data_IF_611733578446
#
_entry.id   IF_611733578446
#
_cell.length_a   1.000
_cell.length_b   1.000
_cell.length_c   1.000
_cell.angle_alpha   90.00
_cell.angle_beta   90.00
_cell.angle_gamma   90.00
#
_symmetry.space_group_name_H-M   'P 1'
#
loop_
_entity.id
_entity.type
_entity.pdbx_description
1 polymer ?
#
# COMPACT_ATOMS: atom_id res chain seq x y z
N UNK A 1 -57.14 52.33 19.17
CA UNK A 1 -57.33 51.09 18.04
C UNK A 1 -56.29 51.19 17.51
N UNK A 2 -55.37 50.75 17.32
CA UNK A 2 -54.16 50.52 16.23
C UNK A 2 -52.77 49.84 16.61
N UNK A 3 -52.76 48.20 16.69
CA UNK A 3 -51.19 47.42 16.94
C UNK A 3 -51.80 46.16 16.35
N UNK A 4 -52.94 45.86 15.14
CA UNK A 4 -52.91 44.59 14.78
C UNK A 4 -52.86 44.58 13.21
N UNK A 5 -52.26 45.36 11.65
CA UNK A 5 -51.90 45.53 11.17
C UNK A 5 -50.75 45.56 10.57
N UNK A 6 -49.61 45.77 11.38
CA UNK A 6 -48.22 45.22 11.13
C UNK A 6 -47.66 43.33 10.53
N UNK A 7 -48.73 42.58 11.45
CA UNK A 7 -47.78 41.07 11.69
C UNK A 7 -48.56 40.92 10.38
N UNK A 8 -50.27 40.96 9.69
CA UNK A 8 -50.57 39.93 9.52
C UNK A 8 -50.28 40.27 7.44
N UNK A 9 -49.57 41.74 7.29
CA UNK A 9 -48.99 42.30 5.87
C UNK A 9 -47.56 41.27 5.65
N UNK A 10 -47.03 41.19 6.62
CA UNK A 10 -45.65 40.48 6.37
C UNK A 10 -45.71 39.06 6.40
N UNK A 11 -46.68 38.79 6.84
CA UNK A 11 -47.03 36.98 6.93
C UNK A 11 -47.24 36.87 5.57
N UNK A 12 -48.08 37.50 4.86
CA UNK A 12 -49.23 37.08 3.71
C UNK A 12 -47.54 37.75 2.48
N UNK A 13 -47.00 38.55 2.46
CA UNK A 13 -45.87 38.82 1.56
C UNK A 13 -45.02 37.73 1.93
N UNK A 14 -44.33 37.23 2.64
CA UNK A 14 -43.71 36.02 3.35
C UNK A 14 -44.16 34.88 2.34
N UNK A 15 -45.60 34.54 2.41
CA UNK A 15 -46.49 33.29 2.27
C UNK A 15 -46.27 33.37 0.13
N UNK A 16 -46.89 34.71 -0.18
CA UNK A 16 -46.47 34.86 -1.53
C UNK A 16 -45.07 35.05 -2.31
N UNK A 17 -44.28 35.43 -1.62
CA UNK A 17 -43.09 34.76 -1.80
C UNK A 17 -42.32 33.38 -1.82
N UNK A 18 -42.84 33.03 -0.83
CA UNK A 18 -42.14 31.88 -0.59
C UNK A 18 -42.88 31.02 -1.86
N UNK A 19 -44.34 31.06 -2.17
CA UNK A 19 -45.14 30.56 -3.15
C UNK A 19 -44.67 30.24 -4.42
N UNK A 20 -44.58 31.51 -4.51
CA UNK A 20 -43.80 32.20 -6.06
C UNK A 20 -42.39 31.19 -6.23
N UNK A 21 -41.41 31.67 -5.13
CA UNK A 21 -39.93 30.72 -5.32
C UNK A 21 -40.36 28.99 -5.39
N UNK A 22 -41.20 28.45 -4.48
CA UNK A 22 -41.73 27.22 -4.56
C UNK A 22 -42.26 26.78 -6.03
N UNK A 23 -42.94 27.86 -6.52
CA UNK A 23 -43.20 26.96 -7.78
C UNK A 23 -42.59 27.23 -9.13
N UNK A 24 -41.28 27.49 -8.62
CA UNK A 24 -39.94 27.50 -9.84
C UNK A 24 -39.61 26.22 -9.99
N UNK A 25 -39.63 25.19 -10.83
CA UNK A 25 -39.20 23.59 -10.59
C UNK A 25 -37.45 24.30 -10.33
N UNK A 26 -36.67 25.13 -10.80
CA UNK A 26 -35.53 24.64 -10.66
C UNK A 26 -35.41 24.72 -8.98
N UNK A 27 -36.01 25.69 -8.12
CA UNK A 27 -36.02 25.89 -7.08
C UNK A 27 -36.46 24.69 -5.96
N UNK A 28 -37.57 24.06 -6.71
CA UNK A 28 -37.91 22.95 -6.09
C UNK A 28 -36.78 21.73 -6.01
N UNK A 29 -36.68 21.62 -7.24
CA UNK A 29 -35.61 20.58 -7.39
C UNK A 29 -34.02 20.81 -6.21
N UNK A 30 -33.58 21.98 -6.29
CA UNK A 30 -32.80 22.43 -5.64
C UNK A 30 -32.74 22.46 -4.10
N UNK A 31 -34.49 22.37 -3.68
CA UNK A 31 -34.52 22.09 -2.13
C UNK A 31 -34.50 20.80 -2.10
N UNK A 32 -35.06 19.78 -2.61
CA UNK A 32 -34.84 18.49 -2.59
C UNK A 32 -33.76 17.39 -2.57
N UNK A 33 -32.62 18.15 -4.06
CA UNK A 33 -31.63 18.03 -3.28
C UNK A 33 -30.79 18.72 -2.17
N UNK A 34 -31.18 19.24 -1.37
CA UNK A 34 -30.72 20.08 -0.18
C UNK A 34 -31.28 18.95 1.29
N UNK A 35 -32.46 18.95 1.36
CA UNK A 35 -33.18 17.80 1.63
C UNK A 35 -32.82 16.38 1.98
N UNK A 36 -32.23 15.93 0.53
CA UNK A 36 -31.73 14.69 0.44
C UNK A 36 -30.40 14.56 1.18
N UNK A 37 -29.24 16.34 0.99
CA UNK A 37 -28.71 15.95 1.82
C UNK A 37 -28.47 16.48 3.14
N UNK A 38 -29.26 17.06 3.63
CA UNK A 38 -29.96 17.14 5.28
C UNK A 38 -29.29 16.11 5.94
N UNK A 39 -29.24 14.69 5.76
CA UNK A 39 -28.63 13.24 6.37
C UNK A 39 -27.51 13.78 6.58
N UNK A 40 -26.69 14.02 5.46
CA UNK A 40 -25.27 13.57 4.93
C UNK A 40 -24.85 15.13 6.08
N UNK A 41 -25.93 16.34 5.73
CA UNK A 41 -25.16 17.23 7.01
C UNK A 41 -25.63 16.86 8.44
N UNK A 42 -26.40 16.69 8.91
CA UNK A 42 -26.46 16.34 10.33
C UNK A 42 -25.70 14.81 10.61
N UNK A 43 -24.94 14.19 9.99
CA UNK A 43 -23.58 13.47 10.02
C UNK A 43 -22.54 14.32 10.47
N UNK A 44 -22.29 15.46 9.16
CA UNK A 44 -20.88 16.04 9.50
C UNK A 44 -21.33 16.75 10.69
N UNK A 45 -22.65 17.35 11.32
CA UNK A 45 -22.13 18.01 12.43
C UNK A 45 -22.18 17.24 13.61
N UNK A 46 -22.92 16.19 13.35
CA UNK A 46 -22.31 14.90 14.50
C UNK A 46 -21.11 14.74 14.61
N UNK A 47 -20.43 14.37 13.38
CA UNK A 47 -19.05 14.13 13.23
C UNK A 47 -18.14 15.48 14.01
N UNK A 48 -18.66 16.98 13.73
CA UNK A 48 -17.93 17.71 13.67
C UNK A 48 -17.87 18.63 15.07
N UNK A 49 -19.37 17.91 16.04
CA UNK A 49 -19.58 17.97 17.28
C UNK A 49 -18.20 16.84 18.16
N UNK A 50 -18.76 15.76 18.03
CA UNK A 50 -17.83 14.98 18.29
C UNK A 50 -16.33 14.96 18.29
N UNK A 51 -15.81 15.70 17.12
CA UNK A 51 -14.71 16.16 17.05
C UNK A 51 -14.44 17.21 17.98
N UNK A 52 -14.26 18.27 18.30
CA UNK A 52 -15.10 19.21 19.33
C UNK A 52 -14.80 19.17 20.39
N UNK A 53 -15.88 18.09 20.90
CA UNK A 53 -16.38 17.33 22.24
C UNK A 53 -14.56 16.64 22.62
N UNK A 54 -14.22 15.98 21.90
CA UNK A 54 -12.87 14.89 21.82
C UNK A 54 -11.45 16.29 21.55
N UNK A 55 -11.80 17.42 21.33
CA UNK A 55 -10.76 18.66 20.56
C UNK A 55 -9.67 19.13 22.04
N UNK A 56 -10.35 19.40 23.18
CA UNK A 56 -8.86 19.21 24.39
C UNK A 56 -7.92 18.33 23.87
N UNK A 57 -7.88 17.19 23.57
CA UNK A 57 -6.75 15.85 23.49
C UNK A 57 -6.21 15.87 22.26
N UNK A 58 -7.02 16.40 21.26
CA UNK A 58 -6.23 16.76 19.79
C UNK A 58 -5.99 17.94 19.95
N UNK A 59 -6.28 18.90 20.65
CA UNK A 59 -5.33 20.01 20.16
C UNK A 59 -4.33 20.20 20.45
N UNK A 60 -3.46 19.59 21.80
CA UNK A 60 -2.58 19.25 22.42
C UNK A 60 -1.53 18.53 20.95
N UNK A 61 -2.44 17.26 20.51
CA UNK A 61 -1.64 16.66 19.65
C UNK A 61 -1.17 17.37 18.12
N UNK A 62 -2.44 17.89 17.23
CA UNK A 62 -2.32 18.75 16.64
C UNK A 62 -1.31 19.99 16.95
N UNK A 63 -1.33 20.66 17.85
CA UNK A 63 -0.59 22.18 18.40
C UNK A 63 1.23 21.32 18.63
N UNK A 64 1.68 20.50 19.02
CA UNK A 64 2.43 19.37 19.00
C UNK A 64 2.93 19.20 17.05
N UNK A 65 2.10 18.41 16.59
CA UNK A 65 2.50 18.32 14.94
C UNK A 65 2.05 19.18 13.98
N UNK A 66 2.18 20.54 14.36
CA UNK A 66 2.03 21.91 14.08
C UNK A 66 3.64 22.22 14.16
N UNK A 67 3.99 22.41 15.30
CA UNK A 67 4.92 22.86 16.02
C UNK A 67 6.16 22.22 15.49
N UNK A 68 6.35 20.64 15.04
CA UNK A 68 6.89 20.02 14.50
C UNK A 68 7.11 19.48 13.56
N UNK A 69 6.04 20.29 13.00
CA UNK A 69 6.05 20.65 11.43
C UNK A 69 6.74 21.96 11.20
N UNK A 70 6.72 23.21 11.72
CA UNK A 70 7.03 24.37 11.63
C UNK A 70 8.67 24.43 11.97
N UNK A 71 8.90 23.18 12.77
CA UNK A 71 10.16 23.71 13.07
C UNK A 71 11.24 22.36 12.25
N UNK A 72 10.47 21.45 11.62
CA UNK A 72 11.04 20.72 10.69
C UNK A 72 11.20 22.06 9.33
N UNK A 73 10.10 22.40 8.73
CA UNK A 73 10.10 23.26 7.35
C UNK A 73 11.32 24.78 8.02
N UNK A 74 11.61 24.99 9.00
CA UNK A 74 12.19 26.10 9.61
C UNK A 74 14.18 25.47 9.38
N UNK A 75 14.14 24.28 8.72
CA UNK A 75 15.58 23.92 9.23
C UNK A 75 15.44 23.05 7.51
N UNK A 76 16.81 23.96 6.58
CA UNK A 76 17.29 24.06 5.33
C UNK A 76 17.37 22.28 5.24
N UNK A 77 17.66 21.33 6.26
CA UNK A 77 18.17 20.16 6.03
C UNK A 77 17.06 19.08 5.95
N UNK A 78 16.17 19.35 6.77
CA UNK A 78 14.77 18.68 6.98
C UNK A 78 13.88 18.48 5.25
N UNK A 79 14.38 20.02 4.74
CA UNK A 79 13.39 20.30 3.15
C UNK A 79 13.99 19.32 2.02
N UNK A 80 15.54 19.54 2.43
CA UNK A 80 16.45 18.82 1.06
C UNK A 80 16.12 17.23 1.50
N UNK A 81 16.11 16.85 2.75
CA UNK A 81 15.81 15.24 2.83
C UNK A 81 14.37 15.22 2.28
N UNK A 82 13.56 15.42 2.73
CA UNK A 82 11.90 15.03 2.44
C UNK A 82 12.01 15.60 0.80
N UNK A 83 12.64 16.99 -0.31
CA UNK A 83 12.75 16.62 -1.46
C UNK A 83 13.03 15.31 -1.91
N UNK A 84 14.75 14.82 -1.25
CA UNK A 84 14.92 13.47 -1.63
C UNK A 84 14.02 12.59 -1.58
N UNK A 85 13.67 12.15 -0.22
CA UNK A 85 12.57 11.21 0.02
C UNK A 85 11.53 10.73 -1.14
N UNK A 86 11.02 12.23 -1.29
CA UNK A 86 10.08 12.04 -2.46
C UNK A 86 10.62 11.98 -3.84
N UNK A 87 11.81 11.97 -4.34
CA UNK A 87 12.55 11.61 -5.49
C UNK A 87 13.09 10.61 -5.39
N UNK A 88 13.30 9.80 -4.06
CA UNK A 88 13.62 8.13 -3.83
C UNK A 88 12.60 7.74 -4.31
N UNK A 89 11.11 7.79 -3.66
CA UNK A 89 10.01 7.21 -3.97
C UNK A 89 9.26 7.43 -5.50
N UNK A 90 9.40 8.30 -6.19
CA UNK A 90 9.08 8.40 -7.60
C UNK A 90 10.20 7.37 -8.47
N UNK A 91 11.94 7.79 -8.02
CA UNK A 91 12.75 7.00 -9.02
C UNK A 91 12.21 5.50 -8.91
N UNK A 92 11.87 4.64 -7.07
CA UNK A 92 11.45 3.71 -6.63
C UNK A 92 10.14 3.12 -7.42
N UNK A 93 8.87 4.22 -7.65
CA UNK A 93 7.75 3.98 -8.58
C UNK A 93 8.10 3.52 -9.97
N UNK A 94 9.15 4.74 -10.58
CA UNK A 94 9.05 4.55 -11.93
C UNK A 94 10.05 3.06 -12.68
N UNK A 95 11.15 2.67 -10.94
CA UNK A 95 11.81 1.26 -11.11
C UNK A 95 10.26 0.01 -11.04
N UNK A 96 9.66 0.13 -10.56
CA UNK A 96 8.72 -0.94 -10.14
C UNK A 96 7.84 -0.83 -11.22
N UNK A 97 7.00 0.56 -11.76
CA UNK A 97 6.51 0.21 -13.17
C UNK A 97 7.48 0.09 -14.53
N UNK A 98 8.15 -0.13 -14.26
CA UNK A 98 9.26 -1.03 -15.63
C UNK A 98 8.90 -2.04 -16.17
N UNK A 99 8.59 -2.20 -16.86
CA UNK A 99 7.96 -3.41 -17.86
C UNK A 99 9.40 -4.52 -17.38
N UNK A 100 10.38 -4.49 -17.16
CA UNK A 100 11.09 -5.58 -16.43
C UNK A 100 10.71 -6.11 -15.19
N UNK A 101 10.61 -4.95 -14.18
CA UNK A 101 10.13 -5.55 -12.71
C UNK A 101 8.95 -6.10 -12.83
N UNK A 102 8.01 -5.56 -13.70
CA UNK A 102 6.96 -5.88 -13.69
C UNK A 102 7.02 -7.65 -14.14
N UNK A 103 7.59 -7.82 -15.21
CA UNK A 103 7.75 -9.10 -16.11
C UNK A 103 7.86 -10.15 -14.60
N UNK A 104 9.00 -9.61 -13.61
CA UNK A 104 9.54 -10.23 -12.49
C UNK A 104 8.48 -10.55 -11.65
N UNK A 105 7.92 -9.79 -11.61
CA UNK A 105 6.56 -9.99 -10.35
C UNK A 105 4.97 -10.80 -10.76
N UNK A 106 5.41 -10.62 -12.22
CA UNK A 106 4.37 -11.68 -12.84
C UNK A 106 5.17 -13.22 -12.88
N UNK A 107 6.36 -13.39 -13.53
CA UNK A 107 7.06 -14.48 -13.34
C UNK A 107 6.66 -15.26 -11.62
N UNK A 108 6.79 -16.56 -11.48
CA UNK A 108 6.81 -17.07 -10.01
C UNK A 108 8.25 -16.84 -9.62
N UNK A 109 9.04 -16.10 -10.03
CA UNK A 109 10.15 -15.85 -9.22
C UNK A 109 10.42 -15.18 -8.00
N UNK A 110 9.33 -14.57 -8.11
CA UNK A 110 9.34 -13.63 -6.61
C UNK A 110 8.45 -14.18 -5.40
N UNK A 111 7.00 -15.44 -5.43
CA UNK A 111 6.83 -16.51 -5.12
C UNK A 111 7.33 -16.81 -4.01
N UNK A 112 6.69 -16.64 -2.83
CA UNK A 112 7.37 -17.44 -1.19
C UNK A 112 8.04 -18.87 -1.67
N UNK A 113 7.40 -19.61 -2.79
CA UNK A 113 8.33 -20.89 -2.56
C UNK A 113 9.61 -21.00 -3.31
N UNK A 114 9.84 -19.98 -4.66
CA UNK A 114 10.51 -19.93 -5.35
C UNK A 114 11.62 -19.23 -4.79
N UNK A 115 11.79 -18.18 -4.00
CA UNK A 115 12.68 -17.88 -2.12
C UNK A 115 13.27 -18.38 -1.65
N UNK A 116 12.00 -19.57 -0.98
CA UNK A 116 12.41 -20.48 -0.21
C UNK A 116 13.05 -21.32 -0.26
N UNK A 117 12.91 -22.22 -2.05
CA UNK A 117 14.05 -22.99 -2.58
C UNK A 117 15.49 -22.29 -2.76
N UNK A 118 15.68 -21.31 -3.53
CA UNK A 118 16.88 -20.06 -3.33
C UNK A 118 17.53 -20.16 -2.29
N UNK A 119 16.80 -20.14 -1.32
CA UNK A 119 17.07 -19.94 0.81
C UNK A 119 17.62 -21.18 0.76
N UNK A 120 17.33 -22.70 0.52
CA UNK A 120 17.42 -23.42 0.71
C UNK A 120 18.91 -24.08 -0.09
N UNK A 121 18.82 -23.81 -1.53
CA UNK A 121 20.22 -24.17 -1.89
C UNK A 121 21.05 -23.34 -1.57
N UNK A 122 21.46 -21.98 -1.68
CA UNK A 122 21.95 -21.28 -0.98
C UNK A 122 22.96 -21.66 0.59
N UNK A 123 21.96 -22.20 1.62
CA UNK A 123 22.23 -22.37 3.01
C UNK A 123 23.12 -23.45 2.75
N UNK A 124 22.83 -25.10 1.75
CA UNK A 124 23.86 -25.72 1.40
C UNK A 124 24.88 -25.84 0.98
N UNK A 125 24.46 -24.55 -0.01
CA UNK A 125 26.00 -24.09 -0.62
C UNK A 125 26.52 -23.75 0.18
N UNK A 126 26.43 -22.26 1.18
CA UNK A 126 27.83 -22.00 2.70
C UNK A 126 27.73 -22.74 3.53
N UNK A 127 26.86 -24.21 3.49
CA UNK A 127 27.22 -25.33 4.49
C UNK A 127 28.28 -26.19 3.66
N UNK A 128 28.56 -26.59 2.72
CA UNK A 128 29.38 -27.54 2.12
C UNK A 128 30.39 -26.61 1.76
N UNK A 129 30.40 -25.90 1.30
CA UNK A 129 31.89 -24.79 1.28
C UNK A 129 32.68 -23.89 2.93
N UNK A 130 31.98 -24.43 3.61
CA UNK A 130 32.58 -24.24 5.39
C UNK A 130 33.19 -25.61 5.62
N UNK A 131 32.26 -26.66 5.43
CA UNK A 131 32.98 -28.53 5.25
C UNK A 131 33.94 -28.26 4.70
N UNK A 132 33.83 -28.12 3.20
CA UNK A 132 34.93 -28.52 2.34
C UNK A 132 36.01 -27.43 2.77
N UNK A 133 36.36 -26.40 3.26
CA UNK A 133 37.16 -25.66 4.14
C UNK A 133 37.98 -26.17 5.08
N UNK A 134 37.07 -27.13 6.18
CA UNK A 134 37.52 -27.76 7.31
C UNK A 134 38.32 -29.08 7.12
N UNK A 135 37.44 -29.78 6.16
CA UNK A 135 37.85 -31.26 6.14
C UNK A 135 38.70 -31.33 5.03
N UNK A 136 39.68 -30.31 4.52
CA UNK A 136 40.25 -30.37 3.45
C UNK A 136 40.30 -31.37 2.25
N UNK A 137 41.07 -31.38 1.18
CA UNK A 137 40.97 -31.94 -0.06
C UNK A 137 41.51 -33.47 0.29
N UNK A 138 40.61 -34.24 0.65
CA UNK A 138 40.16 -35.83 -0.03
C UNK A 138 40.40 -36.35 -1.55
N UNK A 139 41.47 -36.54 -1.88
CA UNK A 139 41.41 -36.79 -3.09
C UNK A 139 40.42 -38.46 -3.13
N UNK A 140 39.04 -37.61 -4.04
CA UNK A 140 38.32 -38.51 -4.69
C UNK A 140 38.41 -38.92 -5.82
N UNK A 141 38.73 -40.46 -6.27
CA UNK A 141 39.08 -41.21 -7.42
C UNK A 141 37.58 -41.94 -7.89
N UNK A 142 38.16 -42.42 -8.73
CA UNK A 142 36.52 -42.66 -9.96
C UNK A 142 35.62 -43.42 -9.02
N UNK A 143 36.36 -44.42 -8.50
CA UNK A 143 35.69 -45.36 -7.71
C UNK A 143 34.94 -44.81 -6.14
N UNK A 144 35.65 -43.75 -5.76
CA UNK A 144 34.85 -42.72 -4.24
C UNK A 144 33.45 -41.88 -5.21
N UNK A 145 33.69 -41.54 -6.36
CA UNK A 145 32.42 -40.55 -6.70
C UNK A 145 31.30 -41.78 -7.13
N UNK A 146 31.72 -42.67 -7.73
CA UNK A 146 30.43 -43.69 -8.07
C UNK A 146 29.92 -44.36 -6.90
N UNK A 147 30.82 -44.04 -5.45
CA UNK A 147 30.06 -44.78 -4.28
C UNK A 147 29.26 -43.56 -3.88
N UNK A 148 29.92 -42.45 -3.95
CA UNK A 148 29.13 -40.86 -3.32
C UNK A 148 27.38 -40.70 -4.25
N UNK A 149 28.09 -41.24 -5.96
CA UNK A 149 26.34 -40.91 -5.94
C UNK A 149 25.52 -42.52 -5.81
N UNK A 150 26.05 -43.53 -5.57
CA UNK A 150 25.30 -44.23 -4.94
C UNK A 150 24.70 -44.22 -3.35
N UNK A 151 24.93 -43.39 -2.50
CA UNK A 151 24.71 -42.88 -1.61
C UNK A 151 23.43 -42.54 -0.94
N UNK A 152 23.25 -43.19 -0.13
CA UNK A 152 21.57 -43.10 0.35
C UNK A 152 21.36 -41.65 0.65
N UNK A 153 22.37 -40.58 1.27
CA UNK A 153 22.03 -39.46 1.74
C UNK A 153 21.88 -39.00 0.62
N UNK A 154 22.63 -38.88 -0.80
CA UNK A 154 23.02 -38.11 -2.18
C UNK A 154 21.89 -38.02 -2.96
N UNK A 155 21.09 -39.43 -3.25
CA UNK A 155 19.96 -39.94 -3.99
C UNK A 155 18.84 -38.91 -4.21
N UNK A 156 18.20 -38.06 -3.47
CA UNK A 156 17.37 -37.11 -3.16
C UNK A 156 18.13 -35.89 -4.01
N UNK A 157 18.95 -35.62 -3.64
CA UNK A 157 19.90 -34.40 -4.74
C UNK A 157 20.00 -35.00 -5.72
N UNK A 158 20.77 -35.90 -6.00
CA UNK A 158 20.81 -36.71 -7.53
C UNK A 158 19.13 -36.50 -8.25
N UNK A 159 18.44 -37.07 -7.77
CA UNK A 159 16.83 -37.35 -8.74
C UNK A 159 16.14 -35.83 -8.51
N UNK A 160 16.91 -35.02 -7.41
CA UNK A 160 16.53 -33.56 -8.02
C UNK A 160 16.78 -33.23 -9.51
N UNK A 161 18.50 -33.43 -9.36
CA UNK A 161 19.58 -32.45 -10.71
C UNK A 161 18.32 -33.13 -11.72
N UNK A 162 18.32 -34.58 -11.90
CA UNK A 162 18.01 -35.46 -12.88
C UNK A 162 16.55 -34.58 -13.19
N UNK A 163 15.44 -34.34 -12.72
CA UNK A 163 14.09 -33.68 -12.60
C UNK A 163 14.28 -32.78 -13.33
N UNK A 164 15.19 -31.78 -12.75
CA UNK A 164 15.43 -30.38 -12.88
C UNK A 164 15.72 -30.57 -14.49
N UNK A 165 16.95 -30.98 -14.90
CA UNK A 165 17.31 -31.00 -16.41
C UNK A 165 16.15 -31.67 -17.00
N UNK A 166 15.51 -32.35 -16.75
CA UNK A 166 14.50 -32.63 -17.81
C UNK A 166 13.37 -31.33 -17.82
N UNK A 167 12.73 -31.01 -16.63
CA UNK A 167 11.64 -30.12 -16.92
C UNK A 167 12.63 -28.64 -17.56
N UNK A 168 13.94 -28.48 -17.47
CA UNK A 168 14.78 -27.26 -18.29
C UNK A 168 14.82 -27.62 -19.52
N UNK A 169 15.44 -28.60 -20.00
CA UNK A 169 15.32 -29.32 -21.35
C UNK A 169 14.20 -29.03 -22.28
N UNK A 170 12.57 -29.39 -21.41
CA UNK A 170 11.80 -29.30 -22.52
C UNK A 170 11.00 -27.07 -22.59
N UNK A 171 11.57 -26.36 -21.18
CA UNK A 171 11.65 -25.19 -21.50
C UNK A 171 12.18 -24.68 -22.52
N UNK A 172 13.40 -24.94 -22.63
CA UNK A 172 14.90 -24.27 -23.30
C UNK A 172 14.53 -25.11 -25.05
N UNK A 173 13.45 -26.08 -25.18
CA UNK A 173 13.23 -26.09 -26.70
C UNK A 173 11.76 -26.06 -26.88
N UNK A 174 11.13 -25.68 -26.06
CA UNK A 174 9.89 -25.20 -26.48
C UNK A 174 10.07 -23.49 -26.57
N UNK A 175 11.03 -22.81 -26.05
CA UNK A 175 11.52 -21.22 -26.55
C UNK A 175 11.82 -21.03 -27.53
#
# INVERSE_FOLDING_TARGET
MGEAGKGAVMETTIDHLLVEKLSDPRTIEQLIRLLDKLESVTFLLDMLENFLRRGPEFADSINELVILLRQSLSRPEYVTRFEHALTALQRMQEFLDSPQVQELFKSDVLDVRSVQMIGKVSRSLLQASKEAAETGTKRVGIIGLMRALSDPEVQPALNFVLNFARHLSKEINDA
#
